data_IF_227679220111
#
_entry.id   IF_227679220111
#
_cell.length_a   1.000
_cell.length_b   1.000
_cell.length_c   1.000
_cell.angle_alpha   90.00
_cell.angle_beta   90.00
_cell.angle_gamma   90.00
#
_symmetry.space_group_name_H-M   'P 1'
#
loop_
_entity.id
_entity.type
_entity.pdbx_description
1 polymer ?
#
# COMPACT_ATOMS: atom_id res chain seq x y z
N UNK A 1 -10.66 8.85 -4.44
CA UNK A 1 -10.99 8.52 -2.74
C UNK A 1 -10.01 9.11 -1.78
N UNK A 2 -10.36 9.36 -0.66
CA UNK A 2 -9.10 9.97 0.14
C UNK A 2 -8.53 9.11 1.05
N UNK A 3 -7.32 9.56 0.93
CA UNK A 3 -6.04 8.45 1.57
C UNK A 3 -6.59 7.73 2.51
N UNK A 4 -7.42 8.30 3.74
CA UNK A 4 -7.99 7.20 4.74
C UNK A 4 -9.14 6.26 4.33
N UNK A 5 -10.01 6.59 3.26
CA UNK A 5 -10.49 5.61 2.84
C UNK A 5 -9.55 4.24 2.37
N UNK A 6 -9.13 4.73 1.52
CA UNK A 6 -8.38 3.19 1.28
C UNK A 6 -7.39 2.56 2.25
N UNK A 7 -7.07 2.74 3.49
CA UNK A 7 -6.28 2.53 4.75
C UNK A 7 -7.17 1.89 5.66
N UNK A 8 -8.51 2.43 5.61
CA UNK A 8 -9.86 2.00 6.11
C UNK A 8 -9.93 1.06 5.18
N UNK A 9 -10.62 0.68 3.77
CA UNK A 9 -10.98 -0.46 3.23
C UNK A 9 -9.66 -1.76 2.94
N UNK A 10 -8.44 -1.34 3.42
CA UNK A 10 -7.37 -2.40 3.29
C UNK A 10 -6.96 -2.68 4.74
N UNK A 11 -7.43 -2.12 6.05
CA UNK A 11 -8.00 -2.77 7.25
C UNK A 11 -9.09 -3.64 7.14
N UNK A 12 -10.16 -3.33 6.78
CA UNK A 12 -11.23 -4.23 6.72
C UNK A 12 -11.04 -5.25 5.79
N UNK A 13 -10.10 -4.87 4.30
CA UNK A 13 -9.88 -6.44 3.58
C UNK A 13 -8.99 -7.83 4.49
N UNK A 14 -8.28 -7.45 5.06
CA UNK A 14 -7.42 -7.91 5.95
C UNK A 14 -8.48 -8.47 7.38
N UNK A 15 -8.82 -7.69 7.35
CA UNK A 15 -9.93 -8.78 8.57
C UNK A 15 -11.04 -9.31 7.86
N UNK A 16 -11.65 -9.10 7.02
CA UNK A 16 -12.23 -10.18 6.01
C UNK A 16 -11.44 -11.44 6.33
N UNK A 17 -10.47 -11.28 5.27
CA UNK A 17 -9.55 -12.56 4.93
C UNK A 17 -9.32 -13.51 6.54
N UNK A 18 -8.87 -13.15 7.31
CA UNK A 18 -8.35 -12.87 8.47
C UNK A 18 -9.70 -14.14 9.11
N UNK A 19 -11.02 -13.34 9.13
CA UNK A 19 -12.31 -13.86 9.38
C UNK A 19 -12.47 -15.35 9.14
N UNK A 20 -12.32 -14.96 7.34
CA UNK A 20 -12.86 -16.32 6.85
C UNK A 20 -11.64 -17.08 6.87
N UNK A 21 -10.36 -17.26 7.07
CA UNK A 21 -9.75 -18.56 7.32
C UNK A 21 -10.24 -19.36 8.64
N UNK A 22 -9.85 -17.85 9.75
CA UNK A 22 -10.50 -18.51 10.94
C UNK A 22 -11.75 -19.51 11.15
N UNK A 23 -12.62 -18.79 10.30
CA UNK A 23 -14.35 -19.76 10.38
C UNK A 23 -13.67 -21.31 9.56
N UNK A 24 -13.06 -21.02 8.88
CA UNK A 24 -12.58 -22.19 8.02
C UNK A 24 -11.98 -23.63 9.02
N UNK A 25 -10.93 -22.48 9.88
CA UNK A 25 -9.92 -23.48 10.84
C UNK A 25 -10.92 -23.95 11.84
N UNK A 26 -12.17 -23.25 12.13
CA UNK A 26 -13.42 -23.60 13.56
C UNK A 26 -13.91 -24.64 12.93
N UNK A 27 -14.22 -24.31 11.83
CA UNK A 27 -14.86 -25.73 11.04
C UNK A 27 -14.33 -27.08 11.08
N UNK A 28 -12.98 -27.30 10.88
CA UNK A 28 -12.22 -28.58 10.52
C UNK A 28 -12.05 -28.95 11.92
N UNK A 29 -11.56 -27.99 13.08
CA UNK A 29 -11.45 -28.29 14.23
C UNK A 29 -12.89 -29.12 14.91
N UNK A 30 -14.06 -28.89 14.74
CA UNK A 30 -15.19 -29.23 15.48
C UNK A 30 -16.52 -29.88 14.16
N UNK A 31 -15.79 -31.06 13.95
CA UNK A 31 -17.11 -31.57 12.66
C UNK A 31 -18.40 -32.20 13.20
N UNK A 32 -19.01 -32.06 14.40
CA UNK A 32 -20.02 -32.77 15.06
C UNK A 32 -21.31 -32.24 15.61
N UNK A 33 -20.85 -30.44 15.12
CA UNK A 33 -22.05 -30.01 15.36
C UNK A 33 -22.51 -29.05 14.09
N UNK A 34 -23.37 -29.86 13.73
CA UNK A 34 -23.72 -30.12 11.72
C UNK A 34 -24.67 -28.31 11.85
N UNK A 35 -25.93 -27.76 12.98
CA UNK A 35 -26.37 -26.95 12.67
C UNK A 35 -25.47 -25.56 12.72
N UNK A 36 -24.37 -25.29 13.94
CA UNK A 36 -23.80 -24.37 14.22
C UNK A 36 -23.00 -24.23 12.82
N UNK A 37 -22.26 -25.49 12.11
CA UNK A 37 -21.33 -25.73 11.21
C UNK A 37 -22.65 -25.25 9.63
N UNK A 38 -23.36 -25.21 9.53
CA UNK A 38 -24.15 -24.77 8.47
C UNK A 38 -24.12 -23.01 8.69
N UNK A 39 -24.83 -22.42 9.72
CA UNK A 39 -23.89 -21.05 9.73
C UNK A 39 -22.80 -20.42 9.63
N UNK A 40 -21.57 -21.55 10.19
CA UNK A 40 -20.29 -20.84 10.17
C UNK A 40 -20.04 -20.93 8.49
N UNK A 41 -20.88 -21.87 7.81
CA UNK A 41 -20.27 -21.71 5.95
C UNK A 41 -20.93 -20.85 5.68
N UNK A 42 -21.87 -20.86 6.04
CA UNK A 42 -22.40 -19.43 5.16
C UNK A 42 -21.73 -18.24 5.66
N UNK A 43 -21.37 -17.56 6.46
CA UNK A 43 -20.19 -16.82 7.32
C UNK A 43 -19.09 -16.75 6.31
N UNK A 44 -18.59 -18.02 6.41
CA UNK A 44 -17.52 -17.88 5.59
C UNK A 44 -18.08 -17.71 4.18
N UNK A 45 -18.61 -17.85 3.15
CA UNK A 45 -19.23 -17.79 1.79
C UNK A 45 -19.38 -16.15 2.00
N UNK A 46 -19.86 -15.26 3.03
CA UNK A 46 -20.36 -14.17 3.07
C UNK A 46 -18.37 -13.10 2.88
N UNK A 47 -17.93 -13.85 4.18
CA UNK A 47 -16.25 -13.22 3.83
C UNK A 47 -15.85 -13.06 3.20
N UNK A 48 -15.81 -14.50 2.26
CA UNK A 48 -15.28 -14.52 0.92
C UNK A 48 -15.60 -13.62 -0.09
N UNK A 49 -16.76 -13.30 -0.30
CA UNK A 49 -17.14 -12.35 -1.29
C UNK A 49 -17.43 -10.86 -0.79
N UNK A 50 -17.34 -10.59 0.50
CA UNK A 50 -17.18 -9.06 0.81
C UNK A 50 -15.19 -9.27 0.87
N UNK A 51 -14.37 -10.32 0.64
CA UNK A 51 -12.93 -10.37 0.22
C UNK A 51 -12.91 -9.92 -0.66
N UNK A 52 -13.57 -10.86 -1.80
CA UNK A 52 -13.50 -10.61 -2.74
C UNK A 52 -13.94 -9.29 -3.46
N UNK A 53 -14.99 -8.40 -3.22
CA UNK A 53 -15.62 -7.49 -3.44
C UNK A 53 -14.36 -6.17 -3.29
N UNK A 54 -13.75 -6.38 -2.32
CA UNK A 54 -12.81 -5.41 -1.82
C UNK A 54 -11.76 -5.63 -2.40
N UNK A 55 -11.35 -6.57 -2.76
CA UNK A 55 -9.89 -6.77 -3.56
C UNK A 55 -10.30 -5.73 -5.06
N UNK A 56 -11.78 -6.25 -5.63
CA UNK A 56 -11.53 -5.92 -6.63
C UNK A 56 -11.76 -4.16 -6.79
N UNK A 57 -12.42 -3.71 -6.10
CA UNK A 57 -12.87 -2.49 -5.69
C UNK A 57 -11.56 -1.84 -5.78
N UNK A 58 -10.37 -2.02 -4.98
CA UNK A 58 -9.13 -1.71 -4.92
C UNK A 58 -8.36 -1.98 -6.17
N UNK A 59 -7.99 -2.63 -6.84
CA UNK A 59 -8.31 -3.15 -8.42
C UNK A 59 -8.40 -1.97 -9.00
N UNK A 60 -9.62 -1.76 -9.49
CA UNK A 60 -10.45 -1.10 -10.12
C UNK A 60 -9.94 1.00 -9.44
N UNK A 61 -9.76 0.90 -8.55
CA UNK A 61 -9.54 2.33 -8.38
C UNK A 61 -7.93 2.72 -8.49
N UNK A 62 -7.12 1.40 -8.22
CA UNK A 62 -5.34 1.55 -8.97
C UNK A 62 -5.58 1.95 -10.04
N UNK A 63 -5.80 1.13 -10.98
CA UNK A 63 -6.54 1.36 -12.18
C UNK A 63 -6.78 2.82 -12.69
N UNK A 64 -7.60 3.42 -11.83
CA UNK A 64 -8.20 4.65 -12.47
C UNK A 64 -6.86 5.54 -11.64
N UNK A 65 -5.80 5.19 -10.87
CA UNK A 65 -5.13 6.08 -10.73
C UNK A 65 -3.94 6.27 -11.55
N UNK A 66 -3.63 4.95 -11.80
CA UNK A 66 -2.28 4.60 -13.06
C UNK A 66 -2.57 4.78 -14.30
N UNK A 67 -4.37 5.17 -14.81
CA UNK A 67 -5.08 5.45 -16.57
C UNK A 67 -3.94 6.80 -16.60
N UNK A 68 -2.89 6.44 -17.25
CA UNK A 68 -2.18 7.92 -17.60
C UNK A 68 -1.34 8.00 -17.52
N UNK A 69 -0.45 7.12 -16.87
CA UNK A 69 1.51 7.03 -16.40
C UNK A 69 1.78 6.48 -17.82
N UNK A 70 2.25 7.57 -18.17
CA UNK A 70 4.13 7.08 -18.94
C UNK A 70 5.11 6.67 -18.52
N UNK A 71 5.30 6.52 -17.11
CA UNK A 71 6.92 6.70 -16.67
C UNK A 71 7.24 5.02 -15.77
N UNK A 72 8.36 4.54 -15.89
CA UNK A 72 8.73 3.71 -15.41
C UNK A 72 8.66 3.57 -13.64
N UNK A 73 7.63 2.38 -13.33
CA UNK A 73 7.44 2.26 -11.91
C UNK A 73 9.00 1.68 -11.30
N UNK A 74 8.81 2.17 -10.10
CA UNK A 74 9.81 1.29 -8.77
C UNK A 74 9.79 0.36 -8.69
N UNK A 75 10.42 -0.06 -8.60
CA UNK A 75 11.01 -2.15 -8.34
C UNK A 75 9.62 -1.93 -7.56
N UNK A 76 9.58 -1.50 -5.93
CA UNK A 76 8.42 -1.95 -5.17
C UNK A 76 7.13 -1.84 -5.79
N UNK A 77 6.79 -1.20 -6.43
CA UNK A 77 5.03 -0.77 -7.14
C UNK A 77 5.05 -2.23 -8.50
N UNK A 78 6.42 -2.43 -8.96
CA UNK A 78 5.96 -3.43 -9.81
C UNK A 78 6.08 -4.74 -9.13
N UNK A 79 6.36 -4.90 -8.36
CA UNK A 79 6.60 -6.18 -7.20
C UNK A 79 5.30 -6.20 -6.66
N UNK A 80 4.39 -5.01 -5.69
CA UNK A 80 2.97 -4.72 -5.70
C UNK A 80 1.85 -5.47 -6.60
N UNK A 81 2.31 -4.55 -8.33
CA UNK A 81 1.48 -4.77 -8.89
C UNK A 81 1.58 -6.42 -10.03
N UNK A 82 2.69 -7.33 -10.05
CA UNK A 82 3.08 -8.60 -9.72
C UNK A 82 2.13 -9.09 -8.75
N UNK A 83 2.20 -9.45 -7.62
CA UNK A 83 1.67 -9.52 -6.24
C UNK A 83 -0.27 -9.37 -6.53
N UNK A 84 0.22 -8.34 -7.39
CA UNK A 84 -1.64 -7.96 -6.75
C UNK A 84 -2.69 -8.86 -8.16
N UNK A 85 -1.73 -8.89 -9.33
CA UNK A 85 -1.84 -10.18 -10.70
C UNK A 85 -2.20 -11.48 -10.18
N UNK A 86 -1.12 -11.92 -9.79
CA UNK A 86 -1.01 -13.82 -9.20
C UNK A 86 -2.42 -13.80 -7.71
N UNK A 87 -2.82 -12.95 -6.88
CA UNK A 87 -3.65 -12.53 -6.35
C UNK A 87 -4.94 -12.76 -6.97
N UNK A 88 -4.94 -12.04 -8.24
CA UNK A 88 -5.91 -11.96 -8.90
C UNK A 88 -6.44 -13.52 -9.71
N UNK A 89 -5.57 -13.94 -9.85
CA UNK A 89 -5.55 -15.44 -10.97
C UNK A 89 -6.09 -16.58 -9.39
N UNK A 90 -5.27 -16.24 -8.75
CA UNK A 90 -5.62 -17.51 -7.66
C UNK A 90 -6.82 -17.48 -7.10
N UNK A 91 -7.70 -16.18 -7.08
CA UNK A 91 -8.43 -16.23 -6.64
C UNK A 91 -9.88 -16.12 -7.77
N UNK A 92 -9.45 -15.96 -9.29
CA UNK A 92 -10.31 -16.45 -9.72
C UNK A 92 -10.53 -17.94 -10.04
N UNK A 93 -8.85 -18.66 -10.25
CA UNK A 93 -8.70 -20.13 -10.12
C UNK A 93 -9.91 -20.52 -8.96
N UNK A 94 -10.04 -20.21 -7.66
CA UNK A 94 -10.27 -20.53 -6.94
C UNK A 94 -12.02 -20.78 -6.91
N UNK A 95 -12.58 -19.71 -7.80
CA UNK A 95 -13.96 -19.38 -7.79
C UNK A 95 -14.68 -20.45 -8.88
N UNK A 96 -13.64 -20.35 -10.25
CA UNK A 96 -14.08 -21.31 -10.76
C UNK A 96 -13.93 -22.61 -10.75
N UNK A 97 -13.13 -23.38 -10.01
CA UNK A 97 -13.16 -24.82 -9.56
C UNK A 97 -14.14 -25.02 -8.52
N UNK A 98 -14.64 -24.27 -7.36
CA UNK A 98 -15.29 -24.03 -6.93
C UNK A 98 -16.76 -24.18 -7.18
N UNK A 99 -17.08 -23.64 -8.59
CA UNK A 99 -17.65 -23.31 -9.20
C UNK A 99 -18.26 -24.78 -10.55
N UNK A 100 -17.15 -25.11 -10.61
CA UNK A 100 -16.62 -26.81 -11.96
C UNK A 100 -16.81 -27.71 -11.03
N UNK A 101 -15.71 -28.08 -9.93
CA UNK A 101 -15.50 -28.82 -9.48
C UNK A 101 -16.04 -28.86 -8.07
N UNK A 102 -17.02 -29.36 -7.48
CA UNK A 102 -17.87 -29.67 -6.86
C UNK A 102 -17.43 -30.48 -5.66
N UNK A 103 -16.58 -31.96 -6.25
CA UNK A 103 -15.81 -32.92 -5.60
C UNK A 103 -14.67 -32.76 -5.01
N UNK A 104 -13.89 -31.92 -5.65
CA UNK A 104 -12.19 -31.58 -4.97
C UNK A 104 -12.07 -30.77 -3.71
N UNK A 105 -13.04 -30.63 -3.13
CA UNK A 105 -13.27 -30.15 -1.80
C UNK A 105 -12.06 -29.71 -0.49
N UNK A 106 -11.42 -30.89 -0.39
CA UNK A 106 -10.26 -30.72 0.77
C UNK A 106 -9.35 -30.19 -0.10
N UNK A 107 -8.88 -29.46 -0.91
CA UNK A 107 -7.70 -28.97 -1.05
C UNK A 107 -8.03 -27.58 -0.67
N UNK A 108 -9.70 -27.03 -0.94
CA UNK A 108 -9.03 -25.67 -0.58
C UNK A 108 -8.52 -25.08 0.57
N UNK A 109 -8.22 -25.70 1.87
CA UNK A 109 -8.23 -25.29 2.98
C UNK A 109 -6.94 -24.05 2.58
N UNK A 110 -5.62 -24.91 2.11
CA UNK A 110 -4.64 -24.60 1.74
C UNK A 110 -4.61 -23.23 0.82
N UNK A 111 -5.46 -23.09 -0.92
CA UNK A 111 -6.03 -22.04 -1.14
C UNK A 111 -5.96 -20.83 -0.62
N UNK A 112 -7.01 -21.51 0.60
CA UNK A 112 -7.41 -19.97 1.35
C UNK A 112 -6.86 -19.75 2.01
N UNK A 113 -5.57 -20.22 2.85
CA UNK A 113 -4.34 -19.81 3.41
C UNK A 113 -3.36 -18.50 2.32
N UNK A 114 -3.12 -19.46 1.47
CA UNK A 114 -2.00 -18.74 0.26
C UNK A 114 -2.56 -17.91 -0.03
N UNK A 115 -3.65 -17.28 -0.60
CA UNK A 115 -4.40 -15.82 -0.70
C UNK A 115 -4.01 -15.23 0.26
N UNK A 116 -4.68 -15.64 1.72
CA UNK A 116 -4.57 -14.79 2.98
C UNK A 116 -3.47 -14.55 3.21
N UNK A 117 -2.40 -15.23 3.21
CA UNK A 117 -0.76 -14.61 3.31
C UNK A 117 -0.18 -13.59 2.42
N UNK A 118 -0.41 -14.39 0.72
CA UNK A 118 -0.18 -13.02 0.06
C UNK A 118 -1.09 -11.65 -0.17
N UNK A 119 -2.26 -11.74 0.41
CA UNK A 119 -2.75 -10.66 0.82
C UNK A 119 -2.10 -9.94 1.92
N UNK A 120 -1.78 -10.35 2.82
CA UNK A 120 -1.10 -9.62 3.78
C UNK A 120 0.34 -9.02 3.74
N UNK A 121 0.95 -9.90 2.77
CA UNK A 121 2.23 -9.10 2.05
C UNK A 121 1.90 -7.88 1.47
N UNK A 122 1.06 -8.37 0.29
CA UNK A 122 0.43 -7.21 -0.18
C UNK A 122 0.25 -6.12 0.26
N UNK A 123 -0.92 -6.01 1.27
CA UNK A 123 -1.08 -4.82 2.43
C UNK A 123 -0.10 -4.48 2.95
N UNK A 124 0.94 -5.49 3.61
CA UNK A 124 2.21 -4.81 4.26
C UNK A 124 2.90 -4.32 3.47
N UNK A 125 3.49 -4.77 2.13
CA UNK A 125 4.06 -4.03 1.49
C UNK A 125 3.89 -1.97 1.40
N UNK A 126 2.91 -2.43 1.18
CA UNK A 126 2.06 -0.71 1.16
C UNK A 126 1.79 0.07 2.66
N UNK A 127 1.51 -0.61 3.78
CA UNK A 127 1.30 -0.19 5.11
C UNK A 127 2.57 0.07 5.57
N UNK A 128 2.93 -0.77 5.31
CA UNK A 128 4.37 -0.81 6.40
C UNK A 128 5.52 -0.14 5.73
N UNK A 129 5.70 0.49 4.84
CA UNK A 129 6.61 1.35 4.31
C UNK A 129 5.80 2.79 4.86
N UNK A 130 5.02 3.08 5.29
CA UNK A 130 4.43 4.12 5.84
C UNK A 130 4.72 4.09 7.69
N UNK A 131 4.85 3.14 7.89
CA UNK A 131 4.91 2.92 9.22
C UNK A 131 6.11 2.90 9.45
N UNK A 132 6.98 1.76 8.84
CA UNK A 132 8.40 1.91 8.97
C UNK A 132 9.19 3.59 8.98
N UNK A 133 8.79 3.90 7.75
CA UNK A 133 9.46 5.80 7.87
C UNK A 133 8.76 6.16 8.89
N UNK A 134 8.26 6.20 9.45
CA UNK A 134 7.70 7.18 10.83
C UNK A 134 8.27 6.57 12.36
N UNK A 135 8.75 5.24 11.94
CA UNK A 135 9.70 4.52 13.11
C UNK A 135 11.27 4.91 12.92
N UNK A 136 11.56 5.74 12.16
CA UNK A 136 12.88 5.80 11.74
C UNK A 136 13.30 4.45 11.37
N UNK A 137 13.02 3.64 10.86
CA UNK A 137 13.90 1.92 10.86
C UNK A 137 14.12 2.43 8.86
N UNK A 138 14.80 3.73 8.15
CA UNK A 138 15.20 3.54 6.98
C UNK A 138 16.50 3.74 6.57
N UNK A 139 17.20 3.45 5.48
CA UNK A 139 18.80 2.95 5.76
C UNK A 139 19.50 3.98 5.94
N UNK A 140 18.90 4.89 7.07
CA UNK A 140 19.64 6.55 7.72
C UNK A 140 20.98 5.53 8.91
N UNK A 141 20.44 4.12 9.04
CA UNK A 141 21.46 3.29 10.36
C UNK A 141 22.53 3.28 8.87
N UNK A 142 22.70 3.14 7.73
CA UNK A 142 23.76 2.97 7.01
C UNK A 142 24.57 4.01 6.98
N UNK A 143 23.84 5.24 6.74
CA UNK A 143 24.23 6.60 6.21
C UNK A 143 24.70 7.28 7.91
N UNK A 144 24.96 6.94 9.25
CA UNK A 144 25.73 7.35 10.44
C UNK A 144 27.32 6.79 10.27
N UNK A 145 28.01 6.20 9.50
CA UNK A 145 29.19 6.40 9.22
C UNK A 145 30.04 7.67 8.22
N UNK A 146 29.22 8.58 8.37
CA UNK A 146 30.34 9.67 7.02
C UNK A 146 30.37 10.63 7.89
N UNK A 147 31.76 11.34 8.30
CA UNK A 147 31.62 12.45 9.48
C UNK A 147 31.42 13.67 8.53
N UNK A 148 30.82 14.61 9.96
CA UNK A 148 29.88 15.85 9.86
C UNK A 148 30.50 16.56 9.45
N UNK A 149 30.09 17.60 8.42
CA UNK A 149 30.39 18.93 8.50
C UNK A 149 29.01 20.26 8.91
N UNK A 150 29.49 20.70 9.89
CA UNK A 150 28.43 21.23 10.66
C UNK A 150 27.46 22.62 9.52
N UNK A 151 26.29 21.76 9.16
CA UNK A 151 25.23 23.15 9.36
C UNK A 151 24.35 22.60 10.37
N UNK A 152 22.95 23.23 10.58
CA UNK A 152 22.02 23.22 11.63
C UNK A 152 21.17 21.82 10.90
N UNK A 153 21.44 20.75 11.50
CA UNK A 153 21.14 19.39 11.56
C UNK A 153 19.97 19.17 12.06
N UNK A 154 19.27 19.99 12.90
CA UNK A 154 17.90 19.89 13.47
C UNK A 154 16.78 20.16 12.71
N UNK A 155 16.67 21.42 11.83
CA UNK A 155 15.74 22.17 10.82
C UNK A 155 16.32 21.15 9.72
N UNK A 156 17.39 20.96 9.17
CA UNK A 156 16.70 20.06 7.68
C UNK A 156 16.43 18.55 8.19
N UNK A 157 16.89 17.82 9.16
CA UNK A 157 16.31 16.71 9.29
C UNK A 157 14.34 16.88 9.45
N UNK A 158 14.09 17.69 10.15
CA UNK A 158 12.48 17.78 10.33
C UNK A 158 11.64 18.33 8.67
N UNK A 159 12.50 18.98 8.23
CA UNK A 159 12.12 19.53 6.84
C UNK A 159 12.48 18.38 5.73
N UNK A 160 13.59 17.85 5.72
CA UNK A 160 13.20 16.32 5.00
C UNK A 160 12.67 14.88 5.69
N UNK A 161 12.00 15.20 6.84
CA UNK A 161 11.01 14.25 7.18
C UNK A 161 9.53 14.43 7.00
N UNK A 162 8.91 15.73 6.78
CA UNK A 162 8.39 16.05 6.00
C UNK A 162 8.10 15.83 4.84
N UNK A 163 9.16 16.47 3.86
CA UNK A 163 9.15 15.90 2.78
C UNK A 163 8.89 13.96 2.77
N UNK A 164 9.28 13.54 3.17
CA UNK A 164 9.72 12.06 3.31
C UNK A 164 8.13 11.72 3.71
N UNK A 165 7.28 12.27 4.60
CA UNK A 165 5.94 11.71 4.51
C UNK A 165 4.93 11.99 3.46
N UNK A 166 5.05 13.10 3.49
CA UNK A 166 3.91 14.08 2.45
C UNK A 166 4.34 13.64 1.08
N UNK A 167 5.73 13.34 0.67
CA UNK A 167 5.53 13.22 -0.85
C UNK A 167 5.52 11.58 -1.07
N UNK A 168 6.49 10.59 -0.02
CA UNK A 168 6.60 9.77 -0.36
C UNK A 168 4.96 8.54 -0.25
N UNK A 169 3.71 9.35 0.15
CA UNK A 169 2.83 9.33 -0.11
C UNK A 169 1.56 8.16 -1.12
N UNK A 170 2.49 8.18 -2.40
CA UNK A 170 2.30 7.84 -3.58
C UNK A 170 3.17 7.38 -4.21
N UNK A 171 4.30 7.57 -4.26
CA UNK A 171 5.30 7.40 -5.62
C UNK A 171 6.76 7.54 -4.54
N UNK A 172 7.91 6.40 -4.93
CA UNK A 172 9.24 6.81 -4.63
C UNK A 172 10.00 8.63 -4.74
N UNK A 173 10.51 9.02 -3.78
CA UNK A 173 11.28 10.31 -3.91
C UNK A 173 12.37 10.48 -4.71
N UNK A 174 12.60 9.20 -5.70
CA UNK A 174 14.27 9.30 -6.16
C UNK A 174 13.86 10.38 -7.56
N UNK A 175 12.93 10.74 -8.12
CA UNK A 175 12.62 12.15 -9.01
C UNK A 175 12.42 13.49 -7.96
N UNK A 176 12.08 13.10 -6.71
CA UNK A 176 12.24 14.50 -5.89
C UNK A 176 13.26 14.86 -5.54
N UNK A 177 14.43 14.14 -5.02
CA UNK A 177 16.11 14.43 -4.69
C UNK A 177 16.73 14.23 -6.16
N UNK A 178 16.42 13.72 -7.09
CA UNK A 178 16.97 13.83 -8.86
C UNK A 178 16.84 15.30 -9.48
N UNK A 179 15.90 16.45 -8.84
CA UNK A 179 15.48 16.79 -9.80
C UNK A 179 16.15 17.92 -9.08
N UNK A 180 16.73 19.19 -10.48
CA UNK A 180 17.09 20.41 -9.93
C UNK A 180 16.26 21.57 -10.46
N UNK A 181 15.72 22.09 -9.35
CA UNK A 181 14.52 23.17 -9.71
C UNK A 181 14.86 24.20 -8.52
N UNK A 182 14.77 25.60 -9.00
CA UNK A 182 13.89 26.82 -8.30
C UNK A 182 13.01 26.52 -6.83
N UNK A 183 12.74 27.23 -6.09
CA UNK A 183 11.95 27.28 -5.24
C UNK A 183 10.22 27.39 -5.71
N UNK A 184 10.38 28.31 -6.80
CA UNK A 184 8.90 28.87 -7.61
C UNK A 184 8.78 27.84 -8.20
N UNK A 185 9.69 26.85 -9.16
CA UNK A 185 9.11 25.49 -9.88
C UNK A 185 8.91 24.40 -8.89
N UNK A 186 9.66 24.85 -7.76
CA UNK A 186 9.17 23.51 -6.42
C UNK A 186 7.37 23.82 -6.14
N UNK A 187 7.44 25.23 -5.78
CA UNK A 187 5.68 25.74 -5.95
C UNK A 187 5.29 24.89 -6.60
N UNK A 188 4.83 25.20 -8.13
CA UNK A 188 4.51 24.80 -9.16
C UNK A 188 4.10 23.17 -8.95
N UNK A 189 4.98 22.46 -8.48
CA UNK A 189 5.33 20.78 -8.77
C UNK A 189 4.41 20.93 -7.35
N UNK A 190 4.63 21.15 -6.56
CA UNK A 190 3.94 20.96 -5.28
C UNK A 190 2.34 21.45 -5.31
N UNK A 191 2.14 22.46 -5.87
CA UNK A 191 0.43 22.78 -6.12
C UNK A 191 -0.15 21.34 -6.60
N UNK A 192 0.36 21.40 -8.04
CA UNK A 192 -0.23 19.85 -9.22
C UNK A 192 0.07 18.77 -7.96
N UNK A 193 0.75 18.16 -7.81
CA UNK A 193 1.01 17.38 -6.44
C UNK A 193 -0.15 17.47 -5.68
N UNK A 194 -0.62 18.34 -4.89
CA UNK A 194 -1.81 19.22 -4.25
C UNK A 194 -3.15 18.84 -5.06
N UNK A 195 -3.25 19.00 -6.12
CA UNK A 195 -4.35 19.22 -7.20
C UNK A 195 -4.84 17.53 -7.17
N UNK A 196 -3.83 16.99 -7.95
CA UNK A 196 -3.44 15.05 -8.23
C UNK A 196 -3.78 14.02 -7.33
N UNK A 197 -3.57 14.50 -5.70
CA UNK A 197 -3.93 14.01 -4.35
C UNK A 197 -5.42 14.29 -4.06
N UNK A 198 -6.11 15.38 -4.76
CA UNK A 198 -7.05 15.49 -4.66
C UNK A 198 -8.06 16.06 -3.03
N UNK A 199 -7.12 16.47 -2.27
CA UNK A 199 -7.22 17.15 -1.13
C UNK A 199 -6.74 18.54 -1.01
N UNK A 200 -6.92 19.59 -0.70
CA UNK A 200 -6.17 20.96 -1.04
C UNK A 200 -5.72 21.25 0.89
N UNK A 201 -6.24 20.33 1.44
CA UNK A 201 -5.48 20.88 2.77
C UNK A 201 -4.85 19.51 2.81
N UNK A 202 -3.75 18.45 2.33
CA UNK A 202 -2.75 17.48 2.37
C UNK A 202 -1.39 17.98 2.59
N UNK A 203 -0.96 19.11 1.64
CA UNK A 203 -0.13 19.68 2.02
C UNK A 203 -0.52 21.55 2.66
N UNK A 204 -0.60 22.01 3.92
CA UNK A 204 -0.65 23.35 4.28
C UNK A 204 0.20 24.49 3.33
N UNK A 205 -0.26 25.60 3.55
CA UNK A 205 0.58 27.18 3.51
C UNK A 205 1.79 26.44 3.96
N UNK A 206 2.05 26.97 4.53
CA UNK A 206 3.63 26.74 5.52
C UNK A 206 4.32 25.47 5.47
N UNK A 207 3.52 24.48 5.21
CA UNK A 207 4.14 23.40 4.65
C UNK A 207 4.83 23.17 3.43
N UNK A 208 3.71 23.49 2.46
CA UNK A 208 4.31 24.04 1.10
C UNK A 208 5.32 24.63 1.18
N UNK A 209 5.76 26.29 1.64
CA UNK A 209 6.80 26.99 1.47
C UNK A 209 7.82 25.95 2.07
N UNK A 210 7.91 25.46 3.09
CA UNK A 210 9.19 24.75 3.66
C UNK A 210 9.45 23.29 2.87
N UNK A 211 8.91 22.97 1.89
CA UNK A 211 9.32 22.03 1.17
C UNK A 211 9.93 22.12 0.10
N UNK A 212 8.81 23.67 -0.35
CA UNK A 212 9.76 23.88 -1.69
C UNK A 212 11.20 24.61 -1.57
N UNK A 213 11.48 25.43 -0.62
CA UNK A 213 12.68 25.46 -0.04
C UNK A 213 13.52 24.90 0.05
N UNK A 214 13.09 24.02 1.07
CA UNK A 214 13.83 22.57 1.01
C UNK A 214 14.45 22.06 0.08
N UNK A 215 13.55 21.62 -0.67
CA UNK A 215 13.94 21.08 -1.94
C UNK A 215 14.90 22.27 -3.06
N UNK A 216 14.72 23.05 -3.12
CA UNK A 216 15.81 23.86 -3.63
C UNK A 216 17.36 23.56 -3.21
N UNK A 217 17.19 23.85 -2.12
CA UNK A 217 18.24 24.06 -1.45
C UNK A 217 19.27 22.67 -1.04
N UNK A 218 18.30 22.05 -0.90
CA UNK A 218 19.05 20.35 -0.93
C UNK A 218 18.95 19.17 -2.43
N UNK A 219 19.26 19.79 -3.76
CA UNK A 219 19.34 18.74 -4.62
C UNK A 219 20.37 17.84 -4.66
N UNK A 220 19.62 16.18 -4.85
CA UNK A 220 20.42 15.08 -4.86
C UNK A 220 20.95 15.35 -6.29
N UNK A 221 22.01 14.24 -6.20
CA UNK A 221 23.02 13.96 -7.62
C UNK A 221 22.13 14.15 -8.61
N UNK A 222 22.44 14.36 -9.64
CA UNK A 222 22.03 14.84 -11.08
C UNK A 222 21.49 13.41 -11.62
N UNK A 223 20.58 12.88 -11.42
CA UNK A 223 20.70 11.07 -12.29
C UNK A 223 20.94 11.35 -14.00
N UNK A 224 21.78 10.87 -14.39
CA UNK A 224 22.13 10.97 -16.23
C UNK A 224 20.71 10.70 -17.23
#
# INVERSE_FOLDING_TARGET
>A
MTPFAHSLISLVFILAGFAAVFIMLLLRGNPKKRAINRALFRAHKICGYVFAGLFLLMCVSMIQKTAGWRHEFSARVNLHIALSIALFFLLALKISIARVFKKFSDSFFHQGIILFIMAAVLTGLSAGHYALGRAGAGPAAIEASRPEETRDVSADESERALVETKCASCHTLDRVYGAQKTEEEWIAIVKWMIDIHGDPNFISKDEKTVISRFLAGNPGPKTP
#
